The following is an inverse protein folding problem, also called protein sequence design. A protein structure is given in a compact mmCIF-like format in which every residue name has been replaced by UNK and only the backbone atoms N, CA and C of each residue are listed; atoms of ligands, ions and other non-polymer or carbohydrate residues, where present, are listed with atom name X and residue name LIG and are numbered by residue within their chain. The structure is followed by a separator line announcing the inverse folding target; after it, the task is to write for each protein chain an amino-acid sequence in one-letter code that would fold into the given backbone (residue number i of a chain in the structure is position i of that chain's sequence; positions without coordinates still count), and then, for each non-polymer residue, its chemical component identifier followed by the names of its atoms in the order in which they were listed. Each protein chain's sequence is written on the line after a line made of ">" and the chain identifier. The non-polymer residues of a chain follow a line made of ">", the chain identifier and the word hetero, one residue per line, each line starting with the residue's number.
data_IF_374470669903
#
_entry.id   IF_374470669903
#
_cell.length_a   1.000
_cell.length_b   1.000
_cell.length_c   1.000
_cell.angle_alpha   90.00
_cell.angle_beta   90.00
_cell.angle_gamma   90.00
#
_symmetry.space_group_name_H-M   'P 1'
#
loop_
_entity.id
_entity.type
_entity.pdbx_description
1 polymer ?
#
# COMPACT_ATOMS: atom_id res chain seq x y z
N UNK A 1 9.95 3.13 -1.61
CA UNK A 1 8.60 2.82 -1.52
C UNK A 1 8.34 1.89 -0.55
N UNK A 2 8.07 1.01 -0.38
CA UNK A 2 8.60 -0.38 0.25
C UNK A 2 8.76 -0.42 1.74
N UNK A 3 9.72 -0.02 1.99
CA UNK A 3 10.13 0.72 3.50
C UNK A 3 9.43 1.37 4.44
N UNK A 4 8.95 2.40 3.28
CA UNK A 4 7.80 3.48 4.13
C UNK A 4 7.00 2.71 4.08
N UNK A 5 6.11 2.10 3.36
CA UNK A 5 4.65 2.10 3.61
C UNK A 5 4.91 0.83 4.41
N UNK A 6 5.78 0.06 4.87
CA UNK A 6 6.07 -1.18 6.15
C UNK A 6 5.99 -0.45 7.46
N UNK A 7 7.15 0.85 7.34
CA UNK A 7 7.07 1.74 8.76
C UNK A 7 5.96 2.63 8.84
N UNK A 8 5.12 3.13 8.16
CA UNK A 8 3.96 3.50 8.04
C UNK A 8 2.74 2.75 9.15
N UNK A 9 2.59 1.07 7.90
CA UNK A 9 2.04 -0.01 8.51
C UNK A 9 1.83 0.22 10.06
N UNK A 10 3.62 -0.53 10.49
CA UNK A 10 4.20 -0.57 11.98
C UNK A 10 3.60 0.95 13.07
N UNK A 11 3.90 1.92 12.28
CA UNK A 11 3.37 3.22 13.10
C UNK A 11 2.11 3.36 12.94
N UNK A 12 0.97 3.33 12.24
CA UNK A 12 -0.17 3.10 12.40
C UNK A 12 -0.64 1.72 13.27
N UNK A 13 0.10 0.48 13.54
CA UNK A 13 -0.25 -0.60 14.52
C UNK A 13 0.15 -0.11 16.20
N UNK A 14 1.26 0.85 16.13
CA UNK A 14 1.99 1.23 17.27
C UNK A 14 1.13 2.23 18.18
N UNK A 15 0.62 3.28 16.50
CA UNK A 15 -0.74 4.11 17.42
C UNK A 15 -1.84 3.78 18.04
N UNK A 16 -2.50 2.64 17.01
CA UNK A 16 -3.60 1.58 17.33
C UNK A 16 -3.63 1.24 18.86
N UNK A 17 -2.58 -0.07 19.06
CA UNK A 17 -2.65 -0.41 20.37
C UNK A 17 -2.58 0.50 21.46
N UNK A 18 -1.28 1.50 21.14
CA UNK A 18 -1.66 2.78 22.44
C UNK A 18 -2.71 3.66 22.81
N UNK A 19 -3.58 3.27 21.65
CA UNK A 19 -4.89 3.55 22.09
C UNK A 19 -5.83 3.32 22.56
N UNK A 20 -5.66 1.94 22.14
CA UNK A 20 -6.64 0.67 22.84
C UNK A 20 -6.15 0.44 24.18
N UNK A 21 -4.86 0.75 24.54
CA UNK A 21 -4.26 0.55 25.96
C UNK A 21 -5.11 1.64 26.92
N UNK A 22 -5.10 2.63 25.95
CA UNK A 22 -5.72 3.94 26.92
C UNK A 22 -6.87 3.83 26.76
N UNK A 23 -7.99 3.34 25.88
CA UNK A 23 -9.26 2.68 26.37
C UNK A 23 -9.64 2.11 27.65
N UNK A 24 -8.99 0.99 27.30
CA UNK A 24 -9.05 -0.37 28.43
C UNK A 24 -8.85 0.51 29.91
N UNK A 25 -7.60 1.23 29.95
CA UNK A 25 -7.25 1.97 31.05
C UNK A 25 -8.62 2.68 31.44
N UNK A 26 -8.98 3.26 30.69
CA UNK A 26 -10.31 4.13 30.63
C UNK A 26 -11.51 3.41 30.93
N UNK A 27 -11.28 2.00 31.10
CA UNK A 27 -12.48 1.17 31.17
C UNK A 27 -13.88 1.46 30.01
N UNK A 28 -13.35 2.00 29.15
CA UNK A 28 -14.04 2.06 27.82
C UNK A 28 -14.41 0.73 26.27
N UNK A 29 -13.44 0.04 26.96
CA UNK A 29 -13.53 -1.03 26.52
C UNK A 29 -13.43 -2.23 27.56
N UNK A 30 -13.94 -3.89 27.53
CA UNK A 30 -13.81 -4.90 27.77
C UNK A 30 -12.42 -5.29 27.36
N UNK A 31 -12.05 -6.28 28.32
CA UNK A 31 -10.80 -6.77 27.39
C UNK A 31 -11.05 -7.67 25.97
N UNK A 32 -11.83 -8.69 26.31
CA UNK A 32 -13.01 -9.34 24.87
C UNK A 32 -12.55 -7.89 23.92
N UNK A 33 -13.26 -7.00 24.19
CA UNK A 33 -13.28 -5.49 23.13
C UNK A 33 -12.04 -4.86 22.82
N UNK A 34 -11.30 -5.15 23.53
CA UNK A 34 -9.62 -4.63 23.30
C UNK A 34 -9.06 -5.69 22.16
N UNK A 35 -9.31 -6.96 22.48
CA UNK A 35 -8.40 -7.92 21.68
C UNK A 35 -8.85 -8.01 20.45
N UNK A 36 -9.93 -7.95 20.33
CA UNK A 36 -10.68 -7.68 19.06
C UNK A 36 -10.36 -6.56 18.12
N UNK A 37 -10.04 -5.62 18.41
CA UNK A 37 -9.89 -4.31 18.28
C UNK A 37 -8.27 -4.46 17.73
N UNK A 38 -7.79 -4.73 18.47
CA UNK A 38 -5.95 -5.41 18.35
C UNK A 38 -5.76 -6.11 17.57
N UNK A 39 -6.87 -7.40 17.02
CA UNK A 39 -6.59 -8.21 15.84
C UNK A 39 -7.30 -7.55 14.96
N UNK A 40 -7.93 -6.99 14.62
CA UNK A 40 -8.90 -6.18 13.78
C UNK A 40 -7.23 -4.96 13.19
N UNK A 41 -6.66 -4.17 13.89
CA UNK A 41 -5.66 -3.14 13.45
C UNK A 41 -4.47 -4.24 13.19
N UNK A 42 -4.41 -5.05 13.30
CA UNK A 42 -2.91 -6.02 12.83
C UNK A 42 -3.78 -6.76 11.47
N UNK A 43 -4.61 -6.84 11.48
CA UNK A 43 -5.14 -7.31 9.69
C UNK A 43 -4.75 -6.03 8.94
N UNK A 44 -5.45 -4.78 9.36
CA UNK A 44 -5.47 -3.57 8.53
C UNK A 44 -3.92 -3.44 8.31
N UNK A 45 -2.84 -3.39 9.41
CA UNK A 45 -2.17 -3.10 9.72
C UNK A 45 -1.12 -3.96 8.45
N UNK A 46 -1.39 -5.39 8.73
CA UNK A 46 -0.61 -6.27 7.76
C UNK A 46 -1.04 -5.89 6.11
N UNK A 47 -2.54 -5.72 5.65
CA UNK A 47 -2.85 -5.16 4.70
C UNK A 47 -1.96 -4.19 3.79
N UNK A 48 -1.66 -2.94 4.75
CA UNK A 48 -1.08 -1.97 4.35
C UNK A 48 0.36 -2.34 3.93
N UNK A 49 1.11 -2.87 5.35
CA UNK A 49 2.32 -3.63 4.88
C UNK A 49 2.79 -3.89 3.74
N UNK A 50 1.88 -5.11 3.43
CA UNK A 50 1.80 -5.69 2.24
C UNK A 50 1.72 -5.15 0.98
N UNK A 51 0.49 -4.39 0.73
CA UNK A 51 -0.23 -3.72 -0.50
C UNK A 51 1.25 -3.18 -1.33
N UNK A 52 2.38 -2.91 -1.24
CA UNK A 52 3.11 -2.73 -2.33
C UNK A 52 4.03 -4.05 -2.76
N UNK A 53 3.61 -5.18 -2.03
CA UNK A 53 4.05 -6.73 -2.85
C UNK A 53 3.13 -7.36 -3.59
N UNK A 54 1.94 -7.03 -3.38
CA UNK A 54 0.91 -7.34 -4.38
C UNK A 54 0.90 -6.55 -5.66
N UNK A 55 1.55 -5.18 -5.81
CA UNK A 55 1.83 -4.65 -6.68
C UNK A 55 2.76 -5.49 -7.76
N UNK A 56 3.47 -6.49 -7.33
CA UNK A 56 4.42 -6.79 -8.04
C UNK A 56 3.21 -8.84 -8.93
N UNK A 57 2.39 -8.46 -8.95
CA UNK A 57 1.69 -10.17 -9.56
C UNK A 57 2.74 -10.67 -11.07
N UNK A 58 3.31 -11.59 -10.98
CA UNK A 58 3.87 -12.68 -11.76
C UNK A 58 2.68 -13.25 -11.93
N UNK A 59 1.95 -12.82 -13.24
CA UNK A 59 0.54 -13.72 -13.90
C UNK A 59 1.63 -15.04 -14.84
N UNK A 60 1.48 -16.11 -14.97
CA UNK A 60 1.89 -16.94 -15.41
C UNK A 60 3.35 -16.79 -15.87
N UNK A 61 4.53 -16.97 -15.16
CA UNK A 61 6.15 -17.02 -15.58
C UNK A 61 6.54 -15.73 -16.22
N UNK A 62 5.93 -14.53 -16.20
CA UNK A 62 6.72 -13.22 -16.74
C UNK A 62 6.12 -12.15 -15.77
N UNK A 63 7.02 -11.90 -14.94
CA UNK A 63 6.94 -11.04 -13.89
C UNK A 63 6.67 -9.77 -14.82
N UNK A 64 5.66 -9.11 -14.27
CA UNK A 64 5.27 -8.02 -15.74
C UNK A 64 4.43 -7.25 -14.67
N UNK A 65 5.66 -6.03 -14.32
CA UNK A 65 5.81 -5.01 -13.68
C UNK A 65 4.42 -4.19 -14.07
N UNK A 66 3.49 -3.88 -13.68
CA UNK A 66 2.15 -3.31 -14.59
C UNK A 66 2.38 -1.97 -14.36
N UNK A 67 3.26 -1.39 -13.58
CA UNK A 67 4.18 0.11 -13.79
C UNK A 67 5.29 0.50 -14.89
N UNK A 68 5.69 -0.72 -15.15
CA UNK A 68 7.05 -0.87 -16.57
C UNK A 68 5.85 -0.80 -17.51
N UNK A 69 4.60 -1.21 -17.95
CA UNK A 69 3.94 -1.78 -19.19
C UNK A 69 2.90 -0.15 -19.12
N UNK A 70 2.73 0.28 -18.31
CA UNK A 70 1.74 1.49 -18.26
C UNK A 70 2.92 3.04 -18.62
N UNK A 71 4.30 2.67 -18.20
CA UNK A 71 5.44 3.61 -18.35
C UNK A 71 5.69 3.68 -19.86
N UNK A 72 5.86 2.54 -20.27
CA UNK A 72 6.08 2.22 -21.61
C UNK A 72 5.53 2.91 -22.91
N UNK A 73 3.76 2.33 -22.45
CA UNK A 73 2.78 3.03 -22.87
C UNK A 73 2.41 4.59 -22.95
N UNK A 74 2.85 5.23 -22.04
CA UNK A 74 3.39 6.54 -21.94
C UNK A 74 4.54 6.64 -22.64
N UNK A 75 5.33 6.66 -22.47
CA UNK A 75 6.68 6.77 -23.74
C UNK A 75 6.26 6.70 -25.19
N UNK A 76 5.65 5.58 -25.18
CA UNK A 76 5.40 5.21 -27.19
C UNK A 76 3.90 6.97 -27.15
N UNK A 77 3.39 7.03 -26.33
CA UNK A 77 2.30 8.29 -26.81
C UNK A 77 3.13 9.09 -27.03
N UNK A 78 4.20 9.33 -26.20
CA UNK A 78 4.99 10.83 -26.18
C UNK A 78 5.94 10.83 -27.40
N UNK A 79 6.33 9.98 -28.13
CA UNK A 79 7.27 9.55 -28.80
C UNK A 79 6.41 10.00 -30.37
N UNK A 80 5.05 9.41 -30.31
CA UNK A 80 3.96 9.76 -31.21
C UNK A 80 3.97 11.12 -31.29
N UNK A 81 3.48 11.74 -30.34
CA UNK A 81 3.18 13.09 -29.92
C UNK A 81 4.30 14.43 -30.53
N UNK A 82 5.24 13.55 -30.20
CA UNK A 82 6.47 14.54 -31.05
C UNK A 82 7.07 14.37 -32.37
N UNK A 83 6.57 13.09 -32.64
CA UNK A 83 6.51 12.77 -33.98
C UNK A 83 5.69 13.54 -34.94
N UNK A 84 4.34 13.27 -34.35
CA UNK A 84 3.67 14.28 -35.25
C UNK A 84 3.71 15.62 -34.82
N UNK A 85 4.20 16.55 -34.16
CA UNK A 85 4.44 17.76 -34.03
C UNK A 85 5.49 17.88 -34.70
N UNK A 86 6.72 17.10 -35.41
CA UNK A 86 7.85 16.94 -36.05
C UNK A 86 7.35 17.15 -37.51
N UNK A 87 6.14 16.67 -38.07
CA UNK A 87 6.04 16.51 -39.28
C UNK A 87 4.63 17.37 -39.82
N UNK A 88 4.66 18.47 -39.21
CA UNK A 88 3.67 19.40 -39.26
C UNK A 88 4.34 20.68 -39.47
N UNK A 89 6.01 20.31 -39.41
CA UNK A 89 6.05 21.98 -39.70
C UNK A 89 7.28 22.04 -40.61
#
# INVERSE_FOLDING_TARGET
>A
MRIFLGVLGFSIFGCAVVLGLWLLGSGKLSGAEFVAFVISSTVISGIVSFAPEIQEFSVVGNVVKLREVKNDALRAIEVLKKLKYKLSA
#
